data_IF_510184587246
#
_entry.id   IF_510184587246
#
_cell.length_a   1.000
_cell.length_b   1.000
_cell.length_c   1.000
_cell.angle_alpha   90.00
_cell.angle_beta   90.00
_cell.angle_gamma   90.00
#
_symmetry.space_group_name_H-M   'P 1'
#
loop_
_entity.id
_entity.type
_entity.pdbx_description
1 polymer ?
#
# COMPACT_ATOMS: atom_id res chain seq x y z
N UNK A 1 -44.59 -4.29 24.33
CA UNK A 1 -43.96 -3.41 24.22
C UNK A 1 -42.90 -3.21 23.00
N UNK A 2 -43.44 -2.12 22.23
CA UNK A 2 -43.23 -1.92 21.10
C UNK A 2 -41.11 -2.18 20.89
N UNK A 3 -40.80 -2.45 20.27
CA UNK A 3 -39.28 -2.35 20.30
C UNK A 3 -38.93 -1.62 19.09
N UNK A 4 -39.26 0.17 19.60
CA UNK A 4 -38.86 1.51 18.96
C UNK A 4 -37.23 1.31 18.16
N UNK A 5 -37.47 1.54 17.24
CA UNK A 5 -36.19 1.15 15.18
C UNK A 5 -35.50 2.23 15.11
N UNK A 6 -34.34 2.30 15.58
CA UNK A 6 -32.83 3.57 15.34
C UNK A 6 -32.16 3.39 14.65
N UNK A 7 -31.59 4.55 13.56
CA UNK A 7 -30.73 4.39 12.75
C UNK A 7 -29.69 5.82 13.79
N UNK A 8 -28.71 5.56 14.34
CA UNK A 8 -27.75 6.83 14.67
C UNK A 8 -26.24 6.91 13.78
N UNK A 9 -25.52 8.14 14.02
CA UNK A 9 -24.56 8.71 13.07
C UNK A 9 -24.01 9.66 13.79
N UNK A 10 -22.47 9.08 13.78
CA UNK A 10 -21.51 10.42 14.75
C UNK A 10 -20.36 11.18 14.07
N UNK A 11 -19.66 11.96 14.28
CA UNK A 11 -18.77 12.95 14.01
C UNK A 11 -17.26 12.54 14.88
N UNK A 12 -16.46 12.10 14.77
CA UNK A 12 -14.73 11.98 15.15
C UNK A 12 -14.30 13.76 15.55
N UNK A 13 -12.99 13.78 16.49
CA UNK A 13 -12.04 12.63 16.51
C UNK A 13 -11.74 11.29 17.78
N UNK A 14 -12.10 12.24 19.52
CA UNK A 14 -11.67 11.76 20.60
C UNK A 14 -12.73 11.87 21.59
N UNK A 15 -14.07 11.15 21.80
CA UNK A 15 -14.98 11.02 22.71
C UNK A 15 -16.19 10.12 22.22
N UNK A 16 -16.02 9.31 21.41
CA UNK A 16 -17.06 8.25 20.98
C UNK A 16 -17.51 6.95 22.35
N UNK A 17 -16.42 7.21 23.59
CA UNK A 17 -16.90 6.31 24.38
C UNK A 17 -17.90 6.66 25.23
N UNK A 18 -18.39 7.90 25.37
CA UNK A 18 -19.56 9.05 25.82
C UNK A 18 -20.80 8.67 24.65
N UNK A 19 -20.68 8.06 23.62
CA UNK A 19 -22.10 8.25 23.02
C UNK A 19 -22.53 6.88 22.54
N UNK A 20 -22.61 5.83 23.49
CA UNK A 20 -22.75 6.03 24.59
C UNK A 20 -22.81 4.70 25.04
N UNK A 21 -22.29 4.46 26.54
CA UNK A 21 -22.84 4.16 27.26
C UNK A 21 -24.30 4.43 28.35
N UNK A 22 -25.06 5.06 27.59
CA UNK A 22 -26.43 6.26 27.84
C UNK A 22 -27.68 5.58 26.46
N UNK A 23 -27.00 4.92 25.30
CA UNK A 23 -28.26 4.37 24.68
C UNK A 23 -28.68 3.11 25.29
N UNK A 24 -28.05 2.53 25.89
CA UNK A 24 -28.58 1.16 26.50
C UNK A 24 -28.97 1.53 28.33
N UNK A 25 -28.85 2.61 28.48
CA UNK A 25 -30.07 3.15 30.01
C UNK A 25 -31.20 3.23 29.70
N UNK A 26 -31.84 3.75 28.54
CA UNK A 26 -32.86 4.90 28.13
C UNK A 26 -33.63 5.01 27.32
N UNK A 27 -33.15 4.06 26.07
CA UNK A 27 -34.53 4.05 24.91
C UNK A 27 -34.39 2.90 24.38
N UNK A 28 -35.79 2.21 24.04
CA UNK A 28 -35.94 1.64 22.89
C UNK A 28 -36.26 2.90 21.81
N UNK A 29 -35.19 3.21 20.73
CA UNK A 29 -34.81 4.17 20.32
C UNK A 29 -35.68 4.57 18.50
N UNK A 30 -36.80 5.04 18.44
CA UNK A 30 -37.77 5.19 17.45
C UNK A 30 -37.68 6.91 17.74
N UNK A 31 -37.60 7.42 16.05
CA UNK A 31 -36.80 7.27 14.95
C UNK A 31 -35.78 8.35 14.42
N UNK A 32 -35.15 8.42 13.44
CA UNK A 32 -34.22 8.26 12.13
C UNK A 32 -34.70 10.11 12.19
N UNK A 33 -34.65 11.17 12.26
CA UNK A 33 -35.61 11.79 11.98
C UNK A 33 -35.01 13.31 12.78
N UNK A 34 -34.25 14.49 12.75
CA UNK A 34 -33.72 15.35 11.78
C UNK A 34 -32.79 15.84 11.85
N UNK A 35 -32.40 15.58 10.44
CA UNK A 35 -31.27 16.09 10.09
C UNK A 35 -30.91 17.41 10.08
N UNK A 36 -29.94 18.52 10.13
CA UNK A 36 -29.50 19.39 8.92
C UNK A 36 -28.01 18.90 8.77
N UNK A 37 -28.49 18.38 7.11
CA UNK A 37 -27.56 17.54 6.49
C UNK A 37 -26.22 18.96 5.51
N UNK A 38 -26.41 20.22 5.55
CA UNK A 38 -25.90 21.17 4.45
C UNK A 38 -24.23 21.29 4.39
N UNK A 39 -23.80 20.94 5.35
CA UNK A 39 -22.21 20.97 5.71
C UNK A 39 -21.30 19.54 5.71
N UNK A 40 -21.00 18.86 4.64
CA UNK A 40 -20.22 17.82 4.88
C UNK A 40 -18.93 17.89 3.61
N UNK A 41 -18.42 17.93 4.02
CA UNK A 41 -16.49 17.68 4.06
C UNK A 41 -16.15 18.82 5.19
N UNK A 42 -14.51 18.14 6.20
CA UNK A 42 -13.97 16.54 5.89
C UNK A 42 -14.08 15.76 7.10
N UNK A 43 -13.82 14.97 7.23
CA UNK A 43 -13.44 13.94 9.08
C UNK A 43 -14.80 13.02 8.77
N UNK A 44 -14.08 11.64 8.97
CA UNK A 44 -15.01 10.45 8.94
C UNK A 44 -16.43 10.35 9.83
N UNK A 45 -17.66 10.13 9.48
CA UNK A 45 -18.45 9.44 10.05
C UNK A 45 -19.13 7.90 9.78
N UNK A 46 -19.17 7.35 10.97
CA UNK A 46 -19.59 6.19 11.26
C UNK A 46 -21.12 6.29 10.82
N UNK A 47 -21.91 5.25 10.68
CA UNK A 47 -23.42 4.73 11.03
C UNK A 47 -23.27 3.05 11.85
N UNK A 48 -24.09 2.80 12.95
CA UNK A 48 -24.61 1.75 13.73
C UNK A 48 -26.22 1.87 13.47
N UNK A 49 -26.38 0.18 12.94
CA UNK A 49 -27.42 0.02 12.23
C UNK A 49 -27.76 -1.23 12.79
N UNK A 50 -29.05 -1.45 13.19
CA UNK A 50 -29.49 -2.44 14.52
C UNK A 50 -30.43 -3.15 13.97
N UNK A 51 -30.94 -3.10 12.24
CA UNK A 51 -31.80 -3.73 11.86
C UNK A 51 -31.63 -3.69 10.37
N UNK A 52 -32.05 -5.41 9.81
CA UNK A 52 -31.37 -5.47 8.27
C UNK A 52 -32.98 -4.78 7.64
N UNK A 53 -33.76 -4.51 8.16
CA UNK A 53 -35.13 -4.09 7.25
C UNK A 53 -35.01 -2.62 6.99
N UNK A 54 -34.07 -1.98 8.14
CA UNK A 54 -33.82 -0.41 8.15
C UNK A 54 -32.95 -0.09 6.89
N UNK A 55 -31.91 -0.92 6.65
CA UNK A 55 -31.29 -0.88 5.83
C UNK A 55 -31.66 -1.14 4.26
N UNK A 56 -32.43 -1.95 3.66
CA UNK A 56 -33.03 -2.02 2.70
C UNK A 56 -33.90 -0.73 2.86
N UNK A 57 -34.43 -0.26 3.40
CA UNK A 57 -34.82 1.41 3.27
C UNK A 57 -34.44 2.15 3.16
N UNK A 58 -33.28 2.20 3.80
CA UNK A 58 -32.25 3.28 3.92
C UNK A 58 -31.03 2.96 2.38
N UNK A 59 -31.04 1.86 1.75
CA UNK A 59 -30.59 1.93 0.48
C UNK A 59 -31.19 1.98 -0.67
N UNK A 60 -33.27 2.23 -0.59
CA UNK A 60 -34.22 2.88 -1.46
C UNK A 60 -34.50 3.84 -1.64
N UNK A 61 -34.65 4.35 -0.25
CA UNK A 61 -35.31 5.76 -0.06
C UNK A 61 -33.99 6.62 0.25
N UNK A 62 -32.76 6.36 0.51
CA UNK A 62 -31.66 7.47 0.38
C UNK A 62 -30.16 7.15 0.12
N UNK A 63 -30.52 6.20 -1.22
CA UNK A 63 -28.96 5.83 -1.48
C UNK A 63 -28.12 7.02 -2.07
N UNK A 64 -28.03 8.36 -1.87
CA UNK A 64 -27.09 9.19 -1.46
C UNK A 64 -26.39 9.35 -0.21
N UNK A 65 -27.02 9.09 0.70
CA UNK A 65 -26.35 9.17 1.88
C UNK A 65 -25.42 7.87 2.63
N UNK A 66 -26.24 6.61 2.02
CA UNK A 66 -24.84 5.86 2.01
C UNK A 66 -23.83 5.88 1.10
N UNK A 67 -23.51 6.76 0.26
CA UNK A 67 -22.44 7.18 -0.76
C UNK A 67 -21.62 8.04 0.42
N UNK A 68 -22.36 8.86 0.80
CA UNK A 68 -21.09 9.78 2.10
C UNK A 68 -20.83 9.04 3.71
N UNK A 69 -21.25 7.77 3.58
CA UNK A 69 -20.68 7.09 4.98
C UNK A 69 -19.76 6.26 4.57
N UNK A 70 -18.08 6.58 4.92
CA UNK A 70 -17.47 5.83 4.43
C UNK A 70 -17.50 4.71 4.82
N UNK A 71 -18.16 4.14 5.89
CA UNK A 71 -18.08 3.38 7.13
C UNK A 71 -18.79 2.66 7.77
N UNK A 72 -19.29 1.62 7.09
CA UNK A 72 -20.90 0.87 7.77
C UNK A 72 -20.90 0.06 9.06
N UNK A 73 -21.19 -0.18 10.03
CA UNK A 73 -21.01 -0.90 11.12
C UNK A 73 -22.57 -1.54 11.44
N UNK A 74 -22.72 -2.77 11.02
CA UNK A 74 -23.50 -3.40 11.21
C UNK A 74 -23.97 -4.40 12.43
N UNK A 75 -24.62 -4.48 13.24
CA UNK A 75 -25.07 -5.49 14.37
C UNK A 75 -26.13 -6.38 13.82
N UNK A 76 -25.74 -7.46 13.16
CA UNK A 76 -27.18 -8.57 13.00
C UNK A 76 -26.62 -9.54 13.86
N UNK A 77 -27.79 -9.96 14.17
CA UNK A 77 -27.95 -11.55 14.82
C UNK A 77 -28.56 -12.60 14.30
N UNK A 78 -27.92 -12.51 13.08
CA UNK A 78 -28.03 -13.47 12.20
C UNK A 78 -26.35 -13.54 10.68
N UNK A 79 -26.47 -14.77 10.83
CA UNK A 79 -25.21 -15.06 10.22
C UNK A 79 -24.99 -14.45 8.86
N UNK A 80 -25.86 -14.58 8.15
CA UNK A 80 -26.36 -13.71 6.66
C UNK A 80 -26.89 -12.52 6.22
N UNK A 81 -25.90 -11.15 6.48
CA UNK A 81 -25.98 -9.66 6.11
C UNK A 81 -26.14 -9.59 4.69
N UNK A 82 -27.14 -9.73 4.41
CA UNK A 82 -27.52 -8.91 2.66
C UNK A 82 -27.79 -7.38 2.48
N UNK A 83 -26.60 -7.14 2.08
CA UNK A 83 -26.99 -5.88 0.85
C UNK A 83 -27.25 -5.58 -0.27
N UNK A 84 -28.38 -4.75 -0.74
CA UNK A 84 -28.65 -4.55 -1.94
C UNK A 84 -27.55 -4.89 -3.24
N UNK A 85 -27.21 -4.85 -3.97
CA UNK A 85 -26.35 -4.90 -5.33
C UNK A 85 -26.30 -4.24 -5.62
N UNK A 86 -26.85 -2.60 -5.35
CA UNK A 86 -26.54 -1.04 -5.45
C UNK A 86 -25.44 -0.59 -4.75
N UNK A 87 -24.93 -1.41 -3.05
CA UNK A 87 -24.14 -0.44 -2.30
C UNK A 87 -23.15 -1.15 -1.89
N UNK A 88 -21.82 -0.50 -2.30
CA UNK A 88 -20.71 -1.25 -2.02
C UNK A 88 -20.01 -0.22 -0.58
N UNK A 89 -20.05 -0.28 0.28
CA UNK A 89 -19.64 0.13 1.58
C UNK A 89 -17.49 0.00 1.60
N UNK A 90 -17.08 0.61 1.91
CA UNK A 90 -15.52 0.49 1.91
C UNK A 90 -15.19 -1.11 2.70
N UNK A 91 -15.73 -0.61 3.79
CA UNK A 91 -15.66 -1.41 5.07
C UNK A 91 -16.96 -1.74 5.53
N UNK A 92 -17.49 -3.15 5.52
CA UNK A 92 -18.40 -3.88 6.51
C UNK A 92 -17.38 -4.82 7.64
N UNK A 93 -18.67 -4.47 8.77
CA UNK A 93 -18.16 -5.12 9.66
C UNK A 93 -19.34 -5.31 10.63
N UNK A 94 -19.35 -6.88 10.59
CA UNK A 94 -21.11 -7.27 11.69
C UNK A 94 -20.19 -8.06 12.60
N UNK A 95 -20.74 -7.46 13.47
CA UNK A 95 -20.71 -8.03 15.16
C UNK A 95 -22.33 -8.95 15.76
N UNK A 96 -21.66 -10.15 16.18
CA UNK A 96 -22.74 -11.12 17.35
C UNK A 96 -23.25 -10.93 18.23
N UNK A 97 -24.38 -10.97 18.92
CA UNK A 97 -25.05 -9.90 19.95
C UNK A 97 -24.26 -10.21 21.09
N UNK A 98 -23.52 -11.24 21.64
CA UNK A 98 -22.11 -12.11 22.87
C UNK A 98 -21.28 -11.07 22.10
N UNK A 99 -20.91 -10.65 21.15
CA UNK A 99 -19.49 -9.34 20.73
C UNK A 99 -19.75 -8.25 21.35
N UNK A 100 -21.26 -7.34 21.41
CA UNK A 100 -21.64 -6.42 21.52
C UNK A 100 -21.15 -5.48 23.22
N UNK A 101 -20.70 -6.52 24.53
CA UNK A 101 -20.38 -5.90 25.77
C UNK A 101 -18.84 -5.62 24.98
N UNK A 102 -17.92 -5.87 24.11
CA UNK A 102 -16.56 -5.90 24.04
C UNK A 102 -16.70 -4.13 22.82
N UNK A 103 -17.68 -4.20 22.33
CA UNK A 103 -17.90 -3.13 21.24
C UNK A 103 -16.85 -1.68 21.77
N UNK A 104 -16.63 -1.36 22.79
CA UNK A 104 -15.64 0.05 23.20
C UNK A 104 -13.94 -0.75 23.18
N UNK A 105 -13.50 -1.44 23.16
CA UNK A 105 -12.59 -2.21 23.01
C UNK A 105 -12.38 -2.44 21.34
N UNK A 106 -13.36 -3.00 20.73
CA UNK A 106 -13.44 -3.51 19.20
C UNK A 106 -13.39 -2.10 18.62
N UNK A 107 -14.46 -1.19 18.63
CA UNK A 107 -14.24 0.17 18.01
C UNK A 107 -13.00 1.27 18.61
N UNK A 108 -12.54 1.01 19.86
CA UNK A 108 -11.09 1.45 19.94
C UNK A 108 -10.35 0.89 18.80
N UNK A 109 -10.42 -0.81 18.63
CA UNK A 109 -9.09 -1.07 17.96
C UNK A 109 -9.44 -0.65 16.22
N UNK A 110 -11.27 -0.65 16.02
CA UNK A 110 -11.40 -0.39 14.68
C UNK A 110 -10.77 1.00 14.28
N UNK A 111 -11.14 1.99 15.78
CA UNK A 111 -10.35 3.40 15.99
C UNK A 111 -9.56 3.08 15.06
N UNK A 112 -8.56 2.24 15.77
CA UNK A 112 -6.90 2.39 15.60
C UNK A 112 -6.22 2.13 13.92
N UNK A 113 -7.99 1.19 13.57
CA UNK A 113 -7.38 1.16 11.80
C UNK A 113 -8.62 1.71 10.92
N UNK A 114 -9.11 2.93 11.52
CA UNK A 114 -9.73 4.03 11.16
C UNK A 114 -8.78 5.33 10.94
N UNK A 115 -8.41 5.61 12.22
CA UNK A 115 -7.24 6.83 12.64
C UNK A 115 -5.96 6.32 12.39
N UNK A 116 -6.06 5.25 11.53
CA UNK A 116 -5.17 5.28 10.20
C UNK A 116 -5.99 6.31 9.39
N UNK A 117 -5.76 7.61 9.62
CA UNK A 117 -6.13 8.39 8.62
C UNK A 117 -5.07 8.05 7.19
N UNK A 118 -5.56 8.59 5.67
CA UNK A 118 -4.42 8.33 5.02
C UNK A 118 -3.26 8.84 5.54
N UNK A 119 -2.38 7.94 5.57
CA UNK A 119 -0.75 8.13 5.73
C UNK A 119 -0.48 9.69 5.79
N UNK A 120 -0.07 10.64 6.46
CA UNK A 120 0.28 12.04 6.26
C UNK A 120 1.35 11.34 5.05
N UNK A 121 1.38 12.06 3.88
CA UNK A 121 2.31 11.58 3.06
C UNK A 121 3.32 11.25 3.23
N UNK A 122 2.95 9.99 3.16
CA UNK A 122 4.78 9.15 3.88
C UNK A 122 5.32 10.02 3.40
N UNK A 123 6.06 10.58 4.27
CA UNK A 123 7.92 11.67 3.78
C UNK A 123 8.79 10.08 3.76
N UNK A 124 8.44 8.91 3.67
CA UNK A 124 9.07 7.54 2.81
C UNK A 124 8.67 7.37 2.37
N UNK A 125 9.31 7.20 0.95
CA UNK A 125 8.60 6.19 -0.49
C UNK A 125 9.37 4.87 -0.45
N UNK A 126 9.08 3.86 -0.95
CA UNK A 126 9.99 3.13 -1.14
C UNK A 126 10.31 3.02 -2.74
N UNK A 127 11.51 3.03 -2.93
CA UNK A 127 12.24 2.88 -4.26
C UNK A 127 12.52 1.79 -4.68
N UNK A 128 12.17 1.08 -5.76
CA UNK A 128 12.34 -0.22 -6.09
C UNK A 128 13.00 0.20 -7.74
N UNK A 129 14.33 -0.47 -7.76
CA UNK A 129 15.56 -0.72 -9.39
C UNK A 129 15.52 -1.81 -9.38
N UNK A 130 14.89 -2.16 -10.50
CA UNK A 130 15.39 -3.49 -11.57
C UNK A 130 16.24 -3.26 -12.96
N UNK A 131 17.60 -4.28 -12.63
CA UNK A 131 18.27 -3.62 -13.98
C UNK A 131 19.20 -5.42 -13.90
N UNK A 132 19.79 -5.16 -15.30
CA UNK A 132 20.06 -6.21 -15.97
C UNK A 132 21.68 -5.81 -16.22
N UNK A 133 22.04 -6.28 -17.45
CA UNK A 133 23.18 -5.99 -18.21
C UNK A 133 23.50 -4.44 -18.23
N UNK A 134 24.73 -4.21 -17.66
CA UNK A 134 25.01 -2.19 -17.53
C UNK A 134 24.42 -1.99 -16.02
N UNK A 135 23.70 -2.41 -15.32
CA UNK A 135 22.82 -2.14 -14.28
C UNK A 135 23.85 -1.75 -13.21
N UNK A 136 24.64 -2.94 -13.20
CA UNK A 136 25.66 -2.55 -11.74
C UNK A 136 26.30 -1.26 -11.72
N UNK A 137 27.23 -0.23 -12.74
CA UNK A 137 27.47 0.53 -12.75
C UNK A 137 26.41 1.69 -12.72
N UNK A 138 25.04 1.82 -12.77
CA UNK A 138 23.99 2.65 -12.74
C UNK A 138 23.70 2.70 -11.57
N UNK A 139 23.45 1.50 -11.11
CA UNK A 139 23.07 1.71 -9.79
C UNK A 139 23.86 1.57 -8.21
N UNK A 140 25.70 1.36 -8.48
CA UNK A 140 26.51 2.12 -8.06
C UNK A 140 26.59 4.01 -7.99
N UNK A 141 26.11 4.21 -9.36
CA UNK A 141 26.19 6.07 -9.48
C UNK A 141 24.64 6.06 -8.38
N UNK A 142 23.74 5.68 -8.21
CA UNK A 142 22.98 6.18 -7.78
C UNK A 142 22.97 6.10 -6.19
N UNK A 143 23.32 4.90 -5.85
CA UNK A 143 23.80 4.74 -4.44
C UNK A 143 24.71 5.84 -3.95
N UNK A 144 25.92 6.18 -4.35
CA UNK A 144 27.24 6.75 -3.95
C UNK A 144 26.64 8.53 -4.25
N UNK A 145 25.61 8.86 -4.76
CA UNK A 145 25.05 10.07 -5.15
C UNK A 145 24.13 10.52 -3.64
N UNK A 146 23.44 9.10 -2.73
CA UNK A 146 22.44 9.80 -1.80
C UNK A 146 23.12 9.91 -0.34
N UNK A 147 22.56 10.85 0.24
CA UNK A 147 23.04 11.48 1.52
C UNK A 147 23.13 10.58 2.26
N UNK A 148 23.53 10.42 3.85
CA UNK A 148 23.20 9.28 4.92
C UNK A 148 22.06 9.40 5.17
N UNK A 149 21.85 10.76 5.44
CA UNK A 149 20.06 10.79 5.99
C UNK A 149 19.31 10.65 5.11
N UNK A 150 19.26 10.08 3.73
CA UNK A 150 18.15 9.97 2.94
C UNK A 150 16.97 9.13 3.11
N UNK A 151 15.65 9.98 2.90
CA UNK A 151 14.59 9.61 4.51
C UNK A 151 13.63 8.63 3.19
N UNK A 152 13.96 7.94 2.46
CA UNK A 152 13.62 6.47 1.13
C UNK A 152 14.63 5.19 1.51
N UNK A 153 13.96 4.70 1.70
CA UNK A 153 14.47 2.54 1.65
C UNK A 153 14.63 2.39 -0.10
N UNK A 154 15.33 1.81 -0.34
CA UNK A 154 16.02 1.71 -1.77
C UNK A 154 15.94 -0.17 -1.44
N UNK A 155 15.61 -0.73 -2.79
CA UNK A 155 15.48 -2.69 -2.91
C UNK A 155 15.94 -2.30 -4.30
N UNK A 156 17.01 -3.02 -4.43
CA UNK A 156 17.65 -3.26 -5.62
C UNK A 156 17.30 -4.81 -6.50
N UNK A 157 16.94 -4.89 -7.62
CA UNK A 157 16.55 -6.41 -7.88
C UNK A 157 17.58 -6.22 -9.57
N UNK A 158 18.94 -7.02 -9.22
CA UNK A 158 20.03 -6.82 -10.30
C UNK A 158 19.63 -8.18 -10.58
N UNK A 159 19.81 -8.35 -12.19
CA UNK A 159 19.71 -10.08 -12.69
C UNK A 159 21.38 -10.37 -11.95
N UNK A 160 21.69 -11.64 -11.28
CA UNK A 160 23.07 -12.18 -10.94
C UNK A 160 22.91 -13.19 -11.14
N UNK A 161 24.13 -14.19 -11.39
CA UNK A 161 24.67 -15.44 -11.13
C UNK A 161 24.92 -15.65 -9.72
N UNK A 162 24.55 -17.06 -9.19
CA UNK A 162 24.21 -17.15 -7.83
C UNK A 162 25.68 -16.92 -7.46
N UNK A 163 25.60 -16.16 -5.64
CA UNK A 163 27.11 -15.44 -5.20
C UNK A 163 27.46 -14.29 -5.44
N UNK A 164 27.24 -13.89 -6.59
CA UNK A 164 27.55 -12.32 -6.83
C UNK A 164 26.76 -11.30 -6.03
N UNK A 165 25.38 -11.36 -5.46
CA UNK A 165 24.64 -10.10 -5.11
C UNK A 165 25.23 -9.81 -3.63
N UNK A 166 25.99 -11.30 -3.12
CA UNK A 166 26.80 -10.33 -1.72
C UNK A 166 27.52 -9.42 -1.59
N UNK A 167 28.74 -10.05 -2.25
CA UNK A 167 30.12 -9.12 -2.99
C UNK A 167 29.75 -7.86 -3.28
N UNK A 168 28.53 -7.60 -4.16
CA UNK A 168 27.95 -6.37 -5.03
C UNK A 168 27.49 -5.65 -3.49
N UNK A 169 26.90 -6.01 -2.74
CA UNK A 169 25.74 -5.42 -1.86
C UNK A 169 27.58 -4.98 -0.70
N UNK A 170 28.44 -5.84 -0.88
CA UNK A 170 29.46 -5.63 0.46
C UNK A 170 30.18 -4.53 0.11
N UNK A 171 30.37 -4.73 -1.54
CA UNK A 171 31.10 -3.53 -2.40
C UNK A 171 30.24 -2.13 -2.25
N UNK A 172 29.14 -2.21 -2.49
CA UNK A 172 28.41 -1.03 -2.71
C UNK A 172 28.60 0.14 -0.89
N UNK A 173 28.27 -0.95 -0.22
CA UNK A 173 28.19 -0.71 1.12
C UNK A 173 29.42 0.14 1.30
N UNK A 174 30.68 -0.15 1.42
CA UNK A 174 32.18 0.40 1.15
C UNK A 174 32.31 1.84 0.68
N UNK A 175 31.04 1.65 -0.39
CA UNK A 175 31.23 3.40 -1.22
C UNK A 175 30.24 4.04 -0.74
N UNK A 176 29.56 3.66 -0.29
CA UNK A 176 27.82 4.21 -0.22
C UNK A 176 27.99 5.09 0.95
N UNK A 177 26.90 6.46 1.27
CA UNK A 177 27.01 6.57 2.69
C UNK A 177 25.48 5.54 3.22
N UNK A 178 24.68 5.35 2.60
CA UNK A 178 23.82 4.02 2.67
C UNK A 178 24.08 3.10 3.61
N UNK A 179 23.30 2.53 4.20
CA UNK A 179 23.09 1.08 4.42
C UNK A 179 23.12 0.41 3.59
N UNK A 180 23.70 -0.58 2.95
CA UNK A 180 23.44 -1.25 1.58
C UNK A 180 23.80 -2.91 2.16
N UNK A 181 22.96 -3.67 2.12
CA UNK A 181 22.89 -5.65 2.45
C UNK A 181 22.03 -5.88 1.24
N UNK A 182 22.80 -7.87 1.51
CA UNK A 182 22.01 -8.20 0.65
C UNK A 182 20.66 -8.70 1.38
N UNK A 183 19.41 -9.10 0.85
CA UNK A 183 18.44 -9.64 1.02
C UNK A 183 18.16 -10.57 2.28
N UNK A 184 17.71 -10.76 3.64
CA UNK A 184 17.46 -11.21 4.06
C UNK A 184 15.81 -11.61 4.40
N UNK A 185 15.88 -12.93 4.66
CA UNK A 185 13.92 -13.08 5.28
C UNK A 185 14.06 -12.12 6.58
N UNK A 186 12.62 -11.44 6.78
CA UNK A 186 12.08 -10.67 7.34
C UNK A 186 13.03 -9.33 7.34
N UNK A 187 14.32 -8.90 6.87
CA UNK A 187 14.77 -7.99 6.75
C UNK A 187 14.17 -6.55 6.70
N UNK A 188 13.97 -5.81 7.73
CA UNK A 188 13.33 -4.27 7.30
C UNK A 188 13.50 -3.25 6.11
N UNK A 189 12.67 -3.30 5.48
CA UNK A 189 13.25 -1.79 4.55
C UNK A 189 13.01 -0.37 5.19
N UNK A 190 13.73 0.24 5.55
CA UNK A 190 13.75 1.46 6.21
C UNK A 190 14.61 2.56 5.66
N UNK A 191 14.12 3.53 6.06
CA UNK A 191 14.91 4.84 5.26
C UNK A 191 16.43 5.06 5.64
N UNK A 192 17.45 5.21 5.03
CA UNK A 192 18.69 5.19 4.58
C UNK A 192 19.51 3.84 4.42
N UNK A 193 18.23 3.02 3.70
CA UNK A 193 18.97 1.58 3.73
C UNK A 193 18.92 1.46 2.53
N UNK A 194 19.58 0.39 1.60
CA UNK A 194 19.26 -0.03 0.19
C UNK A 194 19.35 -1.66 0.50
N UNK A 195 18.47 -2.25 0.40
CA UNK A 195 18.25 -4.14 0.23
C UNK A 195 18.74 -4.65 -1.47
N UNK A 196 19.79 -5.49 -1.68
CA UNK A 196 20.08 -6.16 -3.06
C UNK A 196 19.97 -6.95 -2.87
N UNK A 197 18.52 -7.77 -3.92
CA UNK A 197 17.97 -8.74 -3.66
C UNK A 197 19.34 -10.21 -4.26
N UNK A 198 18.78 -10.99 -3.37
CA UNK A 198 19.56 -12.41 -3.02
C UNK A 198 19.86 -13.14 -4.14
N UNK A 199 20.79 -13.51 -5.19
CA UNK A 199 20.62 -14.39 -6.83
C UNK A 199 20.50 -15.97 -6.23
N UNK A 200 19.58 -16.45 -7.13
CA UNK A 200 19.02 -17.59 -7.10
C UNK A 200 17.65 -17.29 -5.77
N UNK A 201 17.35 -16.64 -5.20
CA UNK A 201 15.57 -16.83 -4.83
C UNK A 201 15.16 -15.23 -5.24
N UNK A 202 13.71 -15.22 -5.44
CA UNK A 202 12.93 -13.95 -5.52
C UNK A 202 12.98 -13.48 -4.47
N UNK A 203 12.76 -11.73 -4.40
CA UNK A 203 12.82 -11.05 -3.22
C UNK A 203 11.45 -10.68 -3.75
N UNK A 204 10.65 -10.69 -2.43
CA UNK A 204 9.05 -10.44 -2.41
C UNK A 204 9.28 -9.60 -1.23
N UNK A 205 8.08 -8.54 -1.06
CA UNK A 205 7.77 -7.51 0.06
C UNK A 205 6.76 -7.83 0.68
N UNK A 206 6.68 -8.48 1.91
CA UNK A 206 6.21 -8.76 3.29
C UNK A 206 5.14 -7.66 3.67
N UNK A 207 3.85 -7.04 4.11
CA UNK A 207 3.59 -6.26 5.27
C UNK A 207 4.06 -7.58 6.68
N UNK A 208 4.84 -6.97 8.06
CA UNK A 208 5.04 -7.68 9.01
C UNK A 208 4.15 -6.77 9.87
N UNK A 209 2.82 -6.39 10.77
CA UNK A 209 2.76 -5.71 11.11
C UNK A 209 2.67 -4.22 10.78
N UNK A 210 3.38 -3.20 11.34
CA UNK A 210 3.46 -2.09 10.44
C UNK A 210 4.39 -2.14 9.88
N UNK A 211 5.36 -2.65 9.47
CA UNK A 211 6.83 -3.16 9.09
C UNK A 211 7.02 -3.75 7.21
N UNK A 212 6.99 -2.58 6.57
CA UNK A 212 7.38 -3.69 5.38
C UNK A 212 9.18 -4.43 5.42
N UNK A 213 8.74 -5.85 5.26
CA UNK A 213 10.00 -7.05 5.57
C UNK A 213 10.09 -7.71 3.86
N UNK A 214 11.26 -7.90 3.77
CA UNK A 214 12.09 -8.81 3.07
C UNK A 214 11.18 -9.95 3.09
N UNK A 215 10.85 -10.90 1.84
CA UNK A 215 10.62 -12.19 1.91
C UNK A 215 11.51 -12.76 0.74
N UNK A 216 12.11 -14.08 1.20
CA UNK A 216 12.76 -14.72 0.51
C UNK A 216 12.07 -15.93 -0.17
N UNK A 217 11.92 -16.16 -1.67
CA UNK A 217 10.89 -17.07 -2.01
C UNK A 217 11.96 -18.00 -2.96
N UNK A 218 11.72 -19.31 -2.89
CA UNK A 218 12.52 -19.96 -3.69
C UNK A 218 11.86 -19.85 -5.02
N UNK A 219 12.56 -20.14 -6.44
CA UNK A 219 12.28 -20.25 -7.61
C UNK A 219 11.24 -21.60 -7.84
N UNK A 220 9.92 -21.55 -7.40
CA UNK A 220 8.79 -22.65 -7.54
C UNK A 220 8.43 -22.24 -8.94
N UNK A 221 8.13 -21.47 -9.45
CA UNK A 221 7.35 -20.93 -11.05
C UNK A 221 8.31 -21.19 -11.82
N UNK A 222 9.55 -21.48 -11.75
CA UNK A 222 10.91 -22.07 -12.87
C UNK A 222 10.76 -21.26 -13.42
N UNK A 223 11.04 -19.86 -12.86
CA UNK A 223 11.11 -18.34 -13.66
C UNK A 223 12.50 -18.56 -14.49
N UNK A 224 12.80 -18.00 -15.39
CA UNK A 224 14.28 -17.78 -16.11
C UNK A 224 15.30 -16.67 -14.84
N UNK A 225 14.48 -15.45 -14.47
CA UNK A 225 15.93 -14.52 -14.02
C UNK A 225 14.94 -15.12 -12.63
N UNK A 226 16.10 -14.92 -12.09
CA UNK A 226 16.11 -15.22 -10.09
C UNK A 226 17.34 -14.53 -9.76
N UNK A 227 17.01 -13.44 -8.85
CA UNK A 227 15.49 -12.86 -8.54
C UNK A 227 14.66 -12.00 -9.90
N UNK A 228 13.37 -12.28 -10.26
CA UNK A 228 12.68 -11.24 -11.03
C UNK A 228 12.45 -10.35 -10.38
N UNK A 229 12.55 -9.26 -11.55
CA UNK A 229 12.27 -7.60 -11.37
C UNK A 229 10.45 -7.50 -11.11
N UNK A 230 9.68 -8.54 -12.07
CA UNK A 230 8.46 -8.53 -12.09
C UNK A 230 8.07 -8.84 -10.85
N UNK A 231 8.55 -9.99 -10.07
CA UNK A 231 7.66 -10.79 -8.61
C UNK A 231 7.85 -9.62 -7.30
N UNK A 232 9.14 -8.73 -7.77
CA UNK A 232 9.15 -7.99 -6.51
C UNK A 232 8.19 -6.65 -6.73
N UNK A 233 8.32 -6.69 -7.86
CA UNK A 233 7.27 -5.18 -8.43
C UNK A 233 5.92 -5.56 -8.20
N UNK A 234 5.12 -6.85 -7.76
CA UNK A 234 4.09 -7.64 -7.84
C UNK A 234 3.96 -7.69 -6.70
N UNK A 235 4.46 -8.29 -5.44
CA UNK A 235 4.89 -8.10 -4.51
C UNK A 235 4.70 -6.64 -3.59
N UNK A 236 5.24 -5.37 -4.02
CA UNK A 236 4.95 -4.39 -3.48
C UNK A 236 3.61 -3.70 -3.09
N UNK A 237 2.71 -4.03 -5.02
CA UNK A 237 1.70 -3.58 -4.83
C UNK A 237 0.51 -4.06 -3.38
N UNK A 238 0.62 -5.31 -2.72
CA UNK A 238 0.26 -5.96 -1.44
C UNK A 238 0.43 -5.34 -0.22
N UNK A 239 1.71 -4.16 0.25
CA UNK A 239 2.28 -3.90 0.83
C UNK A 239 2.71 -2.28 1.49
N UNK A 240 2.22 -1.97 0.63
CA UNK A 240 2.32 -0.39 0.37
C UNK A 240 1.43 0.25 -1.01
N UNK A 241 0.83 1.70 -0.17
CA UNK A 241 -0.27 2.39 -1.39
C UNK A 241 0.99 2.77 -2.23
N UNK A 242 0.02 2.29 -3.33
CA UNK A 242 1.17 2.78 -4.85
C UNK A 242 1.74 3.71 -4.81
N UNK A 243 1.20 5.22 -4.24
CA UNK A 243 1.64 6.37 -4.15
C UNK A 243 2.64 6.43 -3.59
N UNK A 244 2.92 6.01 -2.55
CA UNK A 244 4.61 5.49 -2.07
C UNK A 244 5.67 4.62 -2.70
N UNK A 245 5.35 4.40 -3.89
CA UNK A 245 6.21 3.29 -4.71
C UNK A 245 6.44 4.46 -6.27
N UNK A 246 7.88 4.42 -6.10
CA UNK A 246 8.76 4.91 -7.48
C UNK A 246 9.56 3.57 -7.56
N UNK A 247 9.12 3.02 -8.73
CA UNK A 247 9.75 2.01 -9.87
C UNK A 247 10.79 2.48 -10.45
N UNK A 248 12.01 2.14 -10.77
CA UNK A 248 12.75 2.29 -11.57
C UNK A 248 12.96 0.72 -12.59
N UNK A 249 13.18 1.06 -14.11
CA UNK A 249 13.67 -0.45 -14.73
C UNK A 249 14.39 0.23 -15.96
N UNK A 250 16.32 0.11 -15.35
CA UNK A 250 16.92 0.53 -15.65
C UNK A 250 17.92 -0.45 -17.44
N UNK A 251 18.64 -0.09 -17.87
CA UNK A 251 19.13 -1.19 -18.85
C UNK A 251 19.35 -2.56 -18.12
N UNK A 252 19.14 -3.59 -19.44
CA UNK A 252 18.99 -4.83 -19.58
C UNK A 252 18.35 -5.95 -20.33
N UNK A 253 18.50 -7.03 -20.69
CA UNK A 253 18.15 -7.55 -21.42
C UNK A 253 17.04 -8.34 -21.23
N UNK A 254 15.90 -8.69 -22.15
CA UNK A 254 14.75 -9.14 -22.18
C UNK A 254 13.81 -8.14 -21.93
N UNK A 255 12.61 -8.65 -20.72
CA UNK A 255 11.44 -8.31 -20.50
C UNK A 255 11.25 -8.08 -19.10
N UNK A 256 11.80 -8.45 -18.22
CA UNK A 256 11.72 -8.76 -16.75
C UNK A 256 11.27 -7.14 -16.11
N UNK A 257 10.38 -7.02 -15.10
CA UNK A 257 9.92 -6.27 -14.90
C UNK A 257 8.76 -5.06 -15.78
N UNK A 258 8.84 -5.94 -16.77
CA UNK A 258 7.66 -4.59 -17.73
C UNK A 258 6.17 -4.83 -17.43
N UNK A 259 5.59 -5.71 -16.63
CA UNK A 259 4.31 -6.39 -16.07
C UNK A 259 4.55 -5.92 -15.00
N UNK A 260 4.75 -6.12 -13.96
CA UNK A 260 5.28 -5.62 -13.11
C UNK A 260 5.40 -4.07 -12.96
N UNK A 261 5.77 -2.99 -13.88
CA UNK A 261 5.71 -2.00 -13.89
C UNK A 261 4.50 -1.12 -14.46
N UNK A 262 3.86 -2.06 -15.06
CA UNK A 262 2.46 -1.80 -15.99
C UNK A 262 1.48 -2.22 -14.57
N UNK A 263 1.64 -2.94 -13.77
CA UNK A 263 0.53 -3.11 -12.89
C UNK A 263 0.68 -2.04 -11.48
N UNK A 264 2.17 -1.76 -11.51
CA UNK A 264 2.37 -0.40 -10.62
C UNK A 264 1.77 0.44 -11.76
N UNK A 265 1.62 0.77 -12.35
CA UNK A 265 1.31 2.65 -12.58
C UNK A 265 -0.17 2.26 -12.86
N UNK A 266 -0.48 1.25 -13.33
CA UNK A 266 -1.99 0.76 -12.95
C UNK A 266 -2.96 1.50 -11.64
N UNK A 267 -2.09 0.80 -10.63
CA UNK A 267 -2.00 1.14 -9.42
C UNK A 267 -1.84 2.93 -9.09
N UNK A 268 -1.43 3.52 -9.86
CA UNK A 268 -1.21 4.94 -9.03
C UNK A 268 0.00 4.87 -8.59
N UNK A 269 1.39 4.06 -9.10
CA UNK A 269 2.44 4.62 -8.80
C UNK A 269 3.33 5.02 -9.64
N UNK A 270 4.32 5.83 -9.69
CA UNK A 270 5.52 6.68 -10.48
C UNK A 270 6.49 5.67 -11.01
N UNK A 271 6.62 5.16 -12.35
CA UNK A 271 7.43 4.27 -13.20
C UNK A 271 8.17 5.41 -13.81
N UNK A 272 9.64 4.70 -13.68
CA UNK A 272 10.45 5.44 -14.97
C UNK A 272 11.09 3.93 -15.52
N UNK A 273 11.21 4.39 -16.56
CA UNK A 273 11.92 3.10 -17.41
C UNK A 273 13.19 4.44 -18.03
N UNK A 274 14.21 3.71 -18.10
CA UNK A 274 15.67 4.06 -18.79
C UNK A 274 15.27 4.60 -20.11
N UNK A 275 15.59 5.49 -20.94
CA UNK A 275 16.52 5.78 -22.21
C UNK A 275 16.50 4.96 -23.29
N UNK A 276 16.72 5.08 -24.22
CA UNK A 276 17.72 4.05 -25.23
C UNK A 276 18.96 4.99 -25.41
N UNK A 277 18.75 6.31 -25.48
CA UNK A 277 20.26 7.16 -25.13
C UNK A 277 21.20 6.39 -24.86
N UNK A 278 20.63 6.35 -22.91
CA UNK A 278 21.86 5.75 -21.99
C UNK A 278 21.62 4.36 -21.57
N UNK A 279 20.79 3.72 -22.12
CA UNK A 279 21.04 1.61 -21.89
C UNK A 279 21.99 1.32 -22.22
N UNK A 280 22.76 0.47 -21.58
CA UNK A 280 23.69 -0.01 -22.36
C UNK A 280 23.19 -1.27 -23.11
N UNK A 281 21.80 -1.61 -22.95
CA UNK A 281 20.89 -2.44 -23.55
C UNK A 281 19.52 -2.26 -23.30
N UNK A 282 19.05 -1.62 -24.30
CA UNK A 282 17.44 -1.32 -24.68
C UNK A 282 16.44 -2.53 -24.28
N UNK A 283 16.57 -3.44 -23.68
CA UNK A 283 15.44 -4.17 -23.49
C UNK A 283 14.38 -3.94 -22.42
N UNK A 284 14.81 -4.36 -21.64
CA UNK A 284 13.75 -4.35 -20.44
C UNK A 284 13.08 -2.46 -20.06
N UNK A 285 13.85 -1.62 -20.60
CA UNK A 285 13.29 -0.28 -20.55
C UNK A 285 12.32 -0.27 -21.61
N UNK A 286 12.87 -1.23 -23.14
CA UNK A 286 11.85 -0.74 -24.10
C UNK A 286 10.69 -1.55 -23.84
N UNK A 287 10.74 -2.74 -23.75
CA UNK A 287 9.48 -3.75 -23.56
C UNK A 287 8.65 -2.64 -22.45
N UNK A 288 8.86 -2.49 -21.27
CA UNK A 288 8.03 -1.61 -20.48
C UNK A 288 7.65 -0.52 -20.81
N UNK A 289 8.18 0.56 -22.01
CA UNK A 289 7.65 1.24 -22.55
C UNK A 289 6.55 1.30 -23.36
N UNK A 290 6.78 0.09 -24.37
CA UNK A 290 5.85 -0.53 -25.37
C UNK A 290 4.96 -0.90 -24.99
N UNK A 291 4.61 -1.61 -23.54
CA UNK A 291 3.51 -1.91 -22.71
C UNK A 291 2.59 -0.97 -21.91
N UNK A 292 3.51 0.20 -21.72
CA UNK A 292 2.89 1.31 -21.42
C UNK A 292 3.09 0.91 -19.92
N UNK A 293 3.91 0.67 -18.91
CA UNK A 293 4.25 0.76 -18.12
C UNK A 293 4.94 2.29 -17.55
N UNK A 294 6.05 2.55 -18.10
CA UNK A 294 6.66 3.59 -17.63
C UNK A 294 5.66 4.85 -17.59
N UNK A 295 5.53 6.03 -16.65
CA UNK A 295 5.24 7.15 -16.56
C UNK A 295 6.31 8.06 -17.71
N UNK A 296 7.00 7.77 -16.96
CA UNK A 296 8.57 8.65 -17.81
C UNK A 296 9.32 7.54 -18.42
N UNK A 297 10.05 8.65 -19.52
CA UNK A 297 11.25 7.48 -19.79
C UNK A 297 12.23 8.19 -19.40
N UNK A 298 13.30 8.22 -19.09
CA UNK A 298 14.64 9.41 -18.51
C UNK A 298 15.77 8.62 -18.88
N UNK A 299 17.09 9.64 -19.29
CA UNK A 299 18.03 9.57 -19.63
C UNK A 299 18.62 9.32 -18.21
N UNK A 300 19.84 8.01 -18.00
CA UNK A 300 20.12 8.10 -16.65
C UNK A 300 20.13 8.90 -15.96
N UNK A 301 21.11 9.98 -15.98
CA UNK A 301 21.09 11.38 -15.35
C UNK A 301 20.33 11.83 -14.56
N UNK A 302 18.74 12.51 -15.34
CA UNK A 302 17.72 12.17 -14.90
C UNK A 302 17.44 11.31 -14.22
N UNK A 303 17.13 10.02 -14.11
CA UNK A 303 16.64 9.23 -13.04
C UNK A 303 17.33 9.26 -12.14
N UNK A 304 18.64 9.44 -11.83
CA UNK A 304 20.03 9.37 -11.16
C UNK A 304 19.07 11.22 -9.99
N UNK A 305 19.42 11.62 -11.04
CA UNK A 305 18.96 13.31 -10.18
C UNK A 305 17.57 13.00 -9.89
N UNK A 306 16.40 12.73 -10.41
CA UNK A 306 15.13 12.24 -9.61
C UNK A 306 15.03 11.37 -8.37
N UNK A 307 15.93 10.46 -8.48
CA UNK A 307 16.20 9.77 -7.17
C UNK A 307 16.84 10.35 -6.00
N UNK A 308 17.94 10.90 -6.30
CA UNK A 308 18.41 12.33 -5.26
C UNK A 308 17.37 13.36 -4.86
N UNK A 309 16.76 14.26 -6.28
CA UNK A 309 15.71 15.06 -5.24
C UNK A 309 14.53 14.58 -4.59
N UNK A 310 14.28 13.01 -4.50
CA UNK A 310 13.06 12.85 -3.63
C UNK A 310 13.52 13.16 -2.51
N UNK A 311 14.84 12.85 -2.12
CA UNK A 311 15.11 13.57 -0.92
C UNK A 311 15.61 14.45 0.04
N UNK A 312 15.36 15.56 -0.62
CA UNK A 312 15.51 16.92 -0.60
C UNK A 312 13.65 17.68 -0.32
N UNK A 313 12.52 16.34 -0.56
CA UNK A 313 11.36 17.00 -0.37
C UNK A 313 10.48 16.52 0.98
#
# INVERSE_FOLDING_TARGET
MERKKTLMAFKTPLKEKLVKRYISNKYSAEPLFNMSLQQLKEDSFFALIFEEQLMDRLSNDYPWLLKKIPILVAVSGTKSFKLSSSFKPSLIVSFSPKEISTLPRKLAFLERKIKKEPKKEGKNKLIIVGASTGGPRLIEKILVSLPEDYPHSLCIVQHFPKGFSKRFAERLNSISKLEVLEAEEGMELIPGRAVIAKAGYHLHLQQNREKIVCKIVPNIKGLFFVPSVDETFFSALSVIGSKDVVAVLLTGIGYDGAEGMVALRKAGAFTIAESEKTAAVYGMPKVAKEKGGAVKVLDFPDIQKFIFELGES
#
